data_IF_930275592077
#
_entry.id   IF_930275592077
#
_cell.length_a   1.000
_cell.length_b   1.000
_cell.length_c   1.000
_cell.angle_alpha   90.00
_cell.angle_beta   90.00
_cell.angle_gamma   90.00
#
_symmetry.space_group_name_H-M   'P 1'
#
loop_
_entity.id
_entity.type
_entity.pdbx_description
1 polymer ?
#
# COMPACT_ATOMS: atom_id res chain seq x y z
N UNK A 1 -0.30 22.67 13.18
CA UNK A 1 0.13 22.14 13.86
C UNK A 1 1.48 21.40 13.36
N UNK A 2 2.15 20.94 13.95
CA UNK A 2 3.75 20.73 13.65
C UNK A 2 3.57 19.18 12.96
N UNK A 3 4.18 18.84 11.56
CA UNK A 3 4.43 17.40 11.55
C UNK A 3 4.91 16.37 12.34
N UNK A 4 4.41 15.52 12.63
CA UNK A 4 5.71 14.29 13.42
C UNK A 4 5.89 13.37 12.59
N UNK A 5 7.26 13.72 11.97
CA UNK A 5 7.66 12.71 11.38
C UNK A 5 8.40 11.75 11.56
N UNK A 6 8.36 11.05 13.37
CA UNK A 6 8.35 9.46 13.82
C UNK A 6 6.77 8.87 13.60
N UNK A 7 6.31 9.27 12.77
CA UNK A 7 5.37 8.82 12.43
C UNK A 7 5.13 6.93 11.88
N UNK A 8 4.80 5.81 12.06
CA UNK A 8 5.01 4.87 12.11
C UNK A 8 3.53 4.78 10.23
N UNK A 9 3.87 5.19 9.12
CA UNK A 9 3.23 5.16 7.87
C UNK A 9 4.10 3.70 7.14
N UNK A 10 2.68 3.39 6.86
CA UNK A 10 2.75 1.95 5.52
C UNK A 10 2.26 2.42 4.34
N UNK A 11 3.00 2.38 3.30
CA UNK A 11 2.59 1.85 1.85
C UNK A 11 2.20 0.89 1.14
N UNK A 12 1.27 0.92 0.94
CA UNK A 12 0.86 -0.83 0.10
C UNK A 12 1.23 -0.41 -1.63
N UNK A 13 1.59 -1.36 -2.53
CA UNK A 13 1.80 -1.17 -3.63
C UNK A 13 3.35 -0.34 -3.78
N UNK A 14 3.58 -0.06 -3.11
CA UNK A 14 5.25 0.46 -3.23
C UNK A 14 5.86 0.57 -4.61
N UNK A 15 6.01 -0.61 -4.85
CA UNK A 15 6.63 -0.85 -6.35
C UNK A 15 6.17 -0.33 -7.26
N UNK A 16 4.55 -0.04 -7.74
CA UNK A 16 4.11 0.73 -8.38
C UNK A 16 4.52 2.10 -8.63
N UNK A 17 4.24 2.82 -9.55
CA UNK A 17 4.31 4.45 -10.00
C UNK A 17 3.99 5.43 -8.95
N UNK A 18 2.36 5.03 -8.68
CA UNK A 18 2.30 5.72 -7.26
C UNK A 18 2.99 5.82 -6.25
N UNK A 19 3.02 4.22 -5.65
CA UNK A 19 3.21 3.99 -4.28
C UNK A 19 5.06 4.31 -4.25
N UNK A 20 6.15 4.25 -5.19
CA UNK A 20 7.35 4.71 -5.56
C UNK A 20 7.23 6.09 -5.04
N UNK A 21 6.60 6.63 -5.73
CA UNK A 21 6.47 8.29 -5.93
C UNK A 21 5.97 9.19 -4.69
N UNK A 22 5.36 8.34 -3.54
CA UNK A 22 4.48 8.43 -1.93
C UNK A 22 5.66 8.50 -1.53
N UNK A 23 6.36 7.29 -1.53
CA UNK A 23 7.79 6.86 -0.72
C UNK A 23 8.88 7.97 -0.96
N UNK A 24 8.97 8.88 -2.29
CA UNK A 24 9.94 9.58 -2.64
C UNK A 24 9.55 10.82 -2.02
N UNK A 25 7.91 11.50 -2.10
CA UNK A 25 7.81 12.15 -1.20
C UNK A 25 7.89 12.14 0.28
N UNK A 26 7.34 11.07 0.71
CA UNK A 26 7.53 11.06 2.35
C UNK A 26 9.07 11.26 2.54
N UNK A 27 9.94 10.84 2.21
CA UNK A 27 11.38 10.94 2.22
C UNK A 27 11.75 12.21 2.39
N UNK A 28 11.23 13.03 1.02
CA UNK A 28 11.71 14.10 1.05
C UNK A 28 11.38 15.31 2.07
N UNK A 29 10.20 15.08 2.56
CA UNK A 29 9.08 15.79 3.62
C UNK A 29 10.29 14.90 5.32
N UNK A 30 10.95 14.34 5.47
CA UNK A 30 11.95 14.05 6.36
C UNK A 30 10.98 12.96 7.22
N UNK A 31 10.15 12.11 6.82
CA UNK A 31 9.58 10.86 7.51
C UNK A 31 10.45 9.88 6.90
N UNK A 32 11.01 9.27 8.55
CA UNK A 32 11.97 8.38 8.75
C UNK A 32 11.36 6.91 8.77
N UNK A 33 10.10 6.49 9.04
CA UNK A 33 9.25 5.74 9.43
C UNK A 33 8.65 5.16 8.43
N UNK A 34 8.84 4.60 7.33
CA UNK A 34 8.02 4.06 6.09
C UNK A 34 7.89 3.07 5.89
N UNK A 35 6.89 2.14 6.56
CA UNK A 35 6.85 0.50 6.75
C UNK A 35 6.34 0.15 4.86
N UNK A 36 7.12 -0.94 4.35
CA UNK A 36 6.11 -1.34 3.09
C UNK A 36 6.15 -2.71 3.09
N UNK A 37 5.46 -3.68 2.43
CA UNK A 37 5.62 -4.90 2.04
C UNK A 37 5.14 -5.44 0.35
N UNK A 38 5.97 -6.19 0.31
CA UNK A 38 5.63 -6.86 -1.02
C UNK A 38 4.29 -8.26 -0.71
N UNK A 39 3.61 -8.35 -1.89
CA UNK A 39 3.23 -9.39 -1.85
C UNK A 39 3.35 -10.71 -1.23
N UNK A 40 4.32 -11.04 -1.43
CA UNK A 40 4.81 -12.18 -0.91
C UNK A 40 4.92 -12.22 1.09
N UNK A 41 5.50 -11.18 1.46
CA UNK A 41 5.48 -10.82 2.73
C UNK A 41 4.11 -10.49 3.56
N UNK A 42 3.27 -9.78 2.18
CA UNK A 42 1.45 -9.22 2.96
C UNK A 42 0.62 -9.80 1.81
N UNK A 43 -0.34 -10.81 1.70
CA UNK A 43 -1.03 -11.02 0.75
C UNK A 43 -2.37 -10.17 1.46
N UNK A 44 -2.73 -8.51 0.52
CA UNK A 44 -3.67 -8.20 1.08
C UNK A 44 -4.76 -8.95 0.95
N UNK A 45 -4.98 -9.32 0.12
CA UNK A 45 -6.57 -10.49 0.22
C UNK A 45 -6.91 -11.33 1.13
N UNK A 46 -5.75 -11.86 2.11
CA UNK A 46 -5.91 -12.42 3.66
C UNK A 46 -5.94 -11.02 4.36
N UNK A 47 -7.71 -11.60 4.41
CA UNK A 47 -7.87 -10.65 5.54
C UNK A 47 -7.07 -10.77 7.43
N UNK A 48 -6.91 -12.01 7.31
CA UNK A 48 -6.27 -12.54 8.38
C UNK A 48 -4.96 -11.65 8.79
N UNK A 49 -4.14 -12.41 7.56
CA UNK A 49 -3.03 -11.57 7.65
C UNK A 49 -2.46 -10.12 7.70
N UNK A 50 -3.40 -9.70 7.37
CA UNK A 50 -3.87 -7.77 6.96
C UNK A 50 -3.90 -7.49 8.80
N UNK A 51 -4.94 -8.42 9.44
CA UNK A 51 -5.52 -7.96 10.54
C UNK A 51 -4.44 -8.33 11.94
N UNK A 52 -3.50 -8.99 11.23
CA UNK A 52 -2.46 -9.82 12.02
C UNK A 52 -0.92 -8.47 11.98
N UNK A 53 -1.11 -8.11 10.90
CA UNK A 53 0.06 -6.86 10.16
C UNK A 53 -0.47 -5.69 11.17
N UNK A 54 -1.48 -5.15 11.16
CA UNK A 54 -2.10 -3.72 11.46
C UNK A 54 -1.66 -4.17 13.28
N UNK A 55 -2.53 -5.12 13.83
CA UNK A 55 -2.04 -5.61 14.91
C UNK A 55 -1.04 -5.16 15.68
N UNK A 56 0.46 -5.86 15.06
CA UNK A 56 1.95 -6.05 15.39
C UNK A 56 2.44 -4.76 14.94
N UNK A 57 2.42 -3.91 14.17
CA UNK A 57 2.99 -2.57 13.46
C UNK A 57 2.65 -1.44 14.02
N UNK A 58 1.30 -1.61 14.62
CA UNK A 58 1.11 -0.11 14.96
C UNK A 58 0.68 1.08 14.49
N UNK A 59 0.12 1.12 12.81
CA UNK A 59 0.17 2.19 12.43
C UNK A 59 -0.20 3.36 12.43
N UNK A 60 0.18 4.32 11.83
CA UNK A 60 -0.86 6.06 12.20
C UNK A 60 -1.08 6.41 10.58
N UNK A 61 -0.54 6.06 9.84
CA UNK A 61 -1.09 6.17 8.42
C UNK A 61 -0.95 5.24 7.61
N UNK A 62 -1.86 5.30 6.75
CA UNK A 62 -1.83 3.63 5.47
C UNK A 62 -2.16 4.49 3.80
N UNK A 63 -1.29 4.62 2.92
CA UNK A 63 -1.06 4.76 1.68
C UNK A 63 -1.89 3.42 1.36
N UNK A 64 -2.69 3.41 0.33
CA UNK A 64 -3.01 1.93 0.02
C UNK A 64 -2.75 2.31 -1.44
N UNK A 65 -2.04 2.28 -2.26
CA UNK A 65 -1.35 2.38 -3.63
C UNK A 65 -0.77 1.00 -4.08
N UNK A 66 -1.39 -0.23 -3.72
CA UNK A 66 -1.81 -1.47 -4.21
C UNK A 66 -3.17 -1.37 -4.94
N UNK A 67 -3.17 -1.98 -6.25
CA UNK A 67 -4.25 -2.66 -7.28
C UNK A 67 -3.52 -3.69 -8.33
N UNK A 68 -4.95 -4.55 -8.26
CA UNK A 68 -4.76 -5.22 -9.78
C UNK A 68 -4.77 -4.31 -10.89
N UNK A 69 -3.95 -4.44 -11.52
CA UNK A 69 -3.80 -3.20 -12.83
C UNK A 69 -3.62 -3.68 -13.72
N UNK A 70 -3.75 -3.60 -15.19
CA UNK A 70 -3.62 -3.88 -16.39
C UNK A 70 -3.93 -3.18 -17.74
N UNK A 71 -3.55 -3.34 -18.79
CA UNK A 71 -4.08 -2.46 -20.02
C UNK A 71 -5.39 -2.62 -20.26
N UNK A 72 -5.92 -1.74 -21.14
CA UNK A 72 -7.50 -1.42 -21.58
C UNK A 72 -8.00 -2.80 -21.79
N UNK A 73 -7.10 -3.57 -22.58
CA UNK A 73 -7.10 -4.71 -22.92
C UNK A 73 -7.86 -5.82 -21.94
N UNK A 74 -6.91 -5.87 -20.65
CA UNK A 74 -7.18 -7.10 -19.57
C UNK A 74 -8.22 -6.30 -18.96
N UNK A 75 -8.56 -5.50 -18.65
CA UNK A 75 -9.77 -4.94 -17.58
C UNK A 75 -10.82 -5.20 -18.44
N UNK A 76 -10.80 -5.15 -19.96
CA UNK A 76 -11.85 -5.71 -20.60
C UNK A 76 -12.34 -6.84 -20.55
N UNK A 77 -11.28 -7.87 -20.56
CA UNK A 77 -11.34 -9.18 -20.51
C UNK A 77 -11.50 -9.75 -19.12
N UNK A 78 -11.39 -9.51 -18.24
CA UNK A 78 -11.44 -9.56 -16.98
C UNK A 78 -12.10 -8.85 -15.96
N UNK A 79 -12.73 -8.08 -16.04
CA UNK A 79 -13.68 -6.77 -15.44
C UNK A 79 -13.87 -7.56 -14.24
N UNK A 80 -14.78 -8.95 -13.59
CA UNK A 80 -15.14 -9.46 -12.19
C UNK A 80 -13.42 -9.59 -11.48
N UNK A 81 -12.86 -10.29 -11.88
CA UNK A 81 -11.23 -10.11 -11.32
C UNK A 81 -10.76 -8.99 -10.46
N UNK A 82 -11.07 -7.99 -11.50
CA UNK A 82 -10.30 -6.47 -11.17
C UNK A 82 -11.22 -5.74 -10.18
N UNK A 83 -12.57 -5.82 -10.18
CA UNK A 83 -13.74 -5.47 -8.93
C UNK A 83 -13.06 -6.10 -8.13
N UNK A 84 -13.02 -7.38 -7.82
CA UNK A 84 -13.05 -8.36 -6.46
C UNK A 84 -11.54 -7.92 -5.42
N UNK A 85 -10.92 -8.16 -6.51
CA UNK A 85 -9.32 -7.74 -5.94
C UNK A 85 -8.99 -6.53 -5.63
N UNK A 86 -9.45 -4.90 -5.98
CA UNK A 86 -9.84 -3.98 -5.65
C UNK A 86 -10.48 -3.04 -4.47
N UNK A 87 -11.29 -4.05 -4.32
CA UNK A 87 -12.70 -3.76 -3.59
C UNK A 87 -12.68 -4.44 -2.19
#
# INVERSE_FOLDING_TARGET
MPRNLSQKIFVAGHRGMVGSTIIRRLQALGYTNVITRGRDELNLLDQKAVHAFFNSEGLDQVYLAAAKVGGIHANNTYPVDFIYENV
#
